data_IF_538324507226
#
_entry.id   IF_538324507226
#
_cell.length_a   1.000
_cell.length_b   1.000
_cell.length_c   1.000
_cell.angle_alpha   90.00
_cell.angle_beta   90.00
_cell.angle_gamma   90.00
#
_symmetry.space_group_name_H-M   'P 1'
#
loop_
_entity.id
_entity.type
_entity.pdbx_description
1 polymer ?
#
# COMPACT_ATOMS: atom_id res chain seq x y z
N UNK A 1 -8.88 0.29 -11.65
CA UNK A 1 -7.22 0.81 -11.85
C UNK A 1 -6.27 0.28 -13.24
N UNK A 2 -5.26 0.99 -13.05
CA UNK A 2 -4.41 0.95 -13.60
C UNK A 2 -3.63 -0.30 -12.72
N UNK A 3 -3.08 -1.22 -13.65
CA UNK A 3 -2.41 -2.55 -13.39
C UNK A 3 -0.90 -1.97 -12.83
N UNK A 4 -0.37 -2.31 -11.74
CA UNK A 4 1.14 -2.06 -11.66
C UNK A 4 1.91 -3.46 -12.56
N UNK A 5 2.46 -3.31 -12.78
CA UNK A 5 3.37 -4.00 -13.93
C UNK A 5 4.40 -4.72 -12.95
N UNK A 6 4.15 -6.22 -12.78
CA UNK A 6 5.06 -6.85 -12.46
C UNK A 6 6.70 -6.98 -13.13
N UNK A 7 6.86 -6.60 -14.18
CA UNK A 7 8.11 -6.02 -14.73
C UNK A 7 8.78 -5.18 -14.77
N UNK A 8 8.31 -4.23 -13.92
CA UNK A 8 8.59 -2.62 -13.54
C UNK A 8 9.10 -2.99 -11.76
N UNK A 9 8.32 -3.95 -11.23
CA UNK A 9 8.48 -3.77 -10.18
C UNK A 9 9.70 -4.83 -9.86
N UNK A 10 9.88 -6.21 -10.63
CA UNK A 10 10.85 -6.57 -10.88
C UNK A 10 12.25 -6.24 -10.77
N UNK A 11 12.53 -5.40 -11.67
CA UNK A 11 13.30 -4.55 -13.04
C UNK A 11 13.78 -3.73 -11.70
N UNK A 12 12.95 -2.57 -11.06
CA UNK A 12 13.13 -1.89 -9.63
C UNK A 12 13.73 -2.48 -8.26
N UNK A 13 13.75 -3.96 -7.99
CA UNK A 13 14.06 -4.62 -7.20
C UNK A 13 15.65 -5.24 -7.12
N UNK A 14 15.44 -5.23 -8.50
CA UNK A 14 16.98 -6.20 -9.26
C UNK A 14 17.91 -4.85 -9.32
N UNK A 15 17.37 -4.01 -9.03
CA UNK A 15 18.16 -2.84 -9.41
C UNK A 15 18.39 -2.01 -8.01
N UNK A 16 17.97 -2.16 -7.29
CA UNK A 16 18.14 -1.72 -5.82
C UNK A 16 18.47 -2.62 -4.85
N UNK A 17 17.87 -3.78 -4.76
CA UNK A 17 17.76 -4.42 -3.59
C UNK A 17 16.74 -4.47 -3.53
N UNK A 18 17.10 -5.84 -2.54
CA UNK A 18 15.20 -5.89 -1.35
C UNK A 18 15.49 -5.08 -0.65
N UNK A 19 16.46 -4.93 0.34
CA UNK A 19 16.84 -4.43 1.63
C UNK A 19 16.46 -3.00 1.48
N UNK A 20 17.09 -2.63 0.18
CA UNK A 20 16.47 -0.75 0.04
C UNK A 20 15.00 -0.70 -0.27
N UNK A 21 14.37 -1.60 -1.15
CA UNK A 21 13.17 -1.16 -1.43
C UNK A 21 12.23 -1.38 -0.34
N UNK A 22 12.56 -2.32 0.86
CA UNK A 22 11.93 -2.89 2.34
C UNK A 22 12.19 -1.09 2.69
N UNK A 23 13.06 -0.55 2.79
CA UNK A 23 13.18 0.50 3.43
C UNK A 23 12.39 1.85 3.14
N UNK A 24 12.44 2.08 1.40
CA UNK A 24 11.71 2.67 0.69
C UNK A 24 10.36 2.60 1.14
N UNK A 25 9.99 1.59 0.55
CA UNK A 25 8.23 0.57 1.44
C UNK A 25 7.95 1.43 3.05
N UNK A 26 8.68 1.79 3.57
CA UNK A 26 8.53 2.10 4.79
C UNK A 26 8.28 3.54 5.29
N UNK A 27 9.23 4.48 3.89
CA UNK A 27 9.37 5.56 4.01
C UNK A 27 8.10 6.17 3.44
N UNK A 28 7.34 5.51 2.24
CA UNK A 28 6.44 5.93 1.54
C UNK A 28 4.96 5.70 2.79
N UNK A 29 5.08 4.27 3.67
CA UNK A 29 3.89 4.45 4.37
C UNK A 29 3.79 5.58 5.48
N UNK A 30 5.23 6.19 6.02
CA UNK A 30 5.14 7.29 6.48
C UNK A 30 4.95 7.98 6.22
N UNK A 31 5.06 8.43 4.87
CA UNK A 31 4.06 9.91 3.61
C UNK A 31 3.22 9.90 3.64
N UNK A 32 2.35 9.08 3.89
CA UNK A 32 1.15 8.40 3.46
C UNK A 32 0.38 8.77 4.54
N UNK A 33 0.57 8.06 5.94
CA UNK A 33 0.20 9.19 7.27
C UNK A 33 0.62 10.21 7.00
N UNK A 34 1.30 10.91 6.80
CA UNK A 34 1.41 12.21 7.02
C UNK A 34 0.49 13.04 5.92
N UNK A 35 0.43 12.79 4.83
CA UNK A 35 -0.62 12.94 3.88
C UNK A 35 -1.71 13.12 4.40
N UNK A 36 -2.34 12.02 5.25
CA UNK A 36 -3.54 11.59 5.47
C UNK A 36 -3.91 12.89 6.60
N UNK A 37 -2.80 13.35 7.73
CA UNK A 37 -3.44 14.21 8.61
C UNK A 37 -3.07 15.38 8.04
N UNK A 38 -1.97 15.85 7.08
CA UNK A 38 -2.22 16.92 6.20
C UNK A 38 -3.90 17.59 5.89
N UNK A 39 -4.57 16.56 5.00
CA UNK A 39 -5.48 16.40 4.64
C UNK A 39 -6.67 16.65 5.56
N UNK A 40 -6.74 15.78 6.86
CA UNK A 40 -7.70 16.31 7.90
C UNK A 40 -7.81 17.65 8.34
N UNK A 41 -6.74 18.13 8.71
CA UNK A 41 -6.04 19.54 8.68
C UNK A 41 -6.48 20.86 7.97
N UNK A 42 -6.13 20.99 6.77
CA UNK A 42 -6.19 21.63 5.65
C UNK A 42 -7.38 21.18 4.59
N UNK A 43 -6.96 20.20 4.35
CA UNK A 43 -7.77 19.64 3.06
C UNK A 43 -8.20 20.37 1.55
N UNK A 44 -6.82 20.95 1.54
CA UNK A 44 -6.60 21.73 0.41
C UNK A 44 -5.71 20.73 -0.76
N UNK A 45 -4.78 19.54 0.06
CA UNK A 45 -3.82 18.70 -0.97
C UNK A 45 -4.71 17.46 -1.33
N UNK A 46 -5.32 17.23 -2.18
CA UNK A 46 -6.49 16.05 -2.55
C UNK A 46 -5.64 14.79 -3.10
N UNK A 47 -4.63 15.94 -4.05
CA UNK A 47 -4.07 15.50 -5.05
C UNK A 47 -2.67 14.64 -4.74
N UNK A 48 -2.16 15.69 -3.70
CA UNK A 48 -0.59 15.28 -2.60
C UNK A 48 -1.31 13.59 -2.45
N UNK A 49 -2.06 13.84 -1.43
CA UNK A 49 -2.97 12.42 -0.35
C UNK A 49 -3.30 11.39 -1.87
N UNK A 50 -3.48 11.48 -3.21
CA UNK A 50 -3.54 10.78 -4.20
C UNK A 50 -2.53 10.31 -4.41
N UNK A 51 -1.36 10.88 -4.54
CA UNK A 51 -0.03 10.70 -5.12
C UNK A 51 0.57 9.29 -3.94
N UNK A 52 0.36 9.77 -2.86
CA UNK A 52 1.05 8.57 -1.59
C UNK A 52 0.08 7.56 -1.82
N UNK A 53 -1.03 7.65 -2.08
CA UNK A 53 -2.09 6.78 -2.21
C UNK A 53 -1.38 5.41 -3.22
N UNK A 54 -1.11 6.21 -4.57
CA UNK A 54 -0.73 5.57 -5.72
C UNK A 54 0.57 4.82 -5.19
N UNK A 55 1.49 5.79 -4.24
CA UNK A 55 3.29 5.04 -3.96
C UNK A 55 3.09 4.05 -2.99
N UNK A 56 2.30 4.00 -2.02
CA UNK A 56 1.71 2.78 -1.01
C UNK A 56 1.36 1.56 -2.21
N UNK A 57 0.53 1.82 -2.93
CA UNK A 57 0.07 0.26 -3.89
C UNK A 57 0.92 0.16 -4.65
N UNK A 58 1.93 0.75 -5.20
CA UNK A 58 3.25 0.13 -5.60
C UNK A 58 4.01 -0.81 -4.40
N UNK A 59 4.72 -0.03 -3.71
CA UNK A 59 4.95 -0.63 -1.95
C UNK A 59 4.68 -1.94 -1.96
N UNK A 60 3.22 -2.23 -2.22
CA UNK A 60 2.86 -3.42 -1.58
C UNK A 60 3.14 -4.45 -2.39
N UNK A 61 2.97 -4.34 -3.80
CA UNK A 61 3.75 -5.14 -4.90
C UNK A 61 4.68 -5.63 -4.77
N UNK A 62 5.96 -4.49 -4.34
CA UNK A 62 6.92 -4.61 -4.11
C UNK A 62 7.12 -5.56 -2.98
N UNK A 63 6.50 -5.47 -1.50
CA UNK A 63 6.53 -6.35 -0.65
C UNK A 63 6.07 -7.79 -0.71
N UNK A 64 5.00 -7.89 -2.06
CA UNK A 64 4.21 -8.93 -2.01
C UNK A 64 6.38 -10.01 -2.74
N UNK A 65 6.71 -9.45 -3.95
CA UNK A 65 7.48 -9.68 -4.43
C UNK A 65 8.78 -9.91 -3.94
N UNK A 66 9.10 -9.10 -2.57
CA UNK A 66 10.47 -9.47 -2.30
C UNK A 66 10.10 -10.50 -0.89
N UNK A 67 9.03 -10.96 -0.30
CA UNK A 67 8.60 -11.63 0.85
C UNK A 67 7.71 -12.61 0.47
N UNK A 68 7.15 -12.92 -1.07
CA UNK A 68 7.14 -14.58 -1.27
C UNK A 68 5.69 -14.22 -0.97
N UNK A 69 4.46 -13.23 -1.22
CA UNK A 69 3.23 -13.58 -0.66
C UNK A 69 2.07 -13.26 -1.86
N UNK A 70 1.63 -14.17 -2.11
CA UNK A 70 1.12 -14.06 -3.10
C UNK A 70 -0.92 -13.06 -2.80
N UNK A 71 -1.50 -12.91 -3.95
CA UNK A 71 -2.56 -12.14 -4.27
C UNK A 71 -3.70 -12.72 -3.23
N UNK A 72 -3.60 -14.18 -3.57
CA UNK A 72 -4.78 -14.90 -3.11
C UNK A 72 -4.72 -15.18 -1.51
N UNK A 73 -4.03 -15.21 -0.87
CA UNK A 73 -3.41 -15.20 0.59
C UNK A 73 -3.53 -13.80 1.17
N UNK A 74 -3.40 -12.38 0.29
CA UNK A 74 -4.01 -11.25 0.42
C UNK A 74 -5.46 -11.03 0.63
N UNK A 75 -6.05 -12.02 -0.47
CA UNK A 75 -7.45 -12.13 -0.72
C UNK A 75 -8.35 -12.41 0.85
N UNK A 76 -7.24 -13.79 1.02
CA UNK A 76 -8.13 -14.07 2.37
C UNK A 76 -8.56 -13.31 3.02
N UNK A 77 -7.69 -12.83 3.04
CA UNK A 77 -7.27 -11.92 4.59
C UNK A 77 -8.09 -10.30 4.52
N UNK A 78 -8.56 -10.00 3.13
CA UNK A 78 -8.89 -9.15 2.98
C UNK A 78 -10.81 -9.43 3.45
N UNK A 79 -10.89 -10.80 2.74
CA UNK A 79 -12.40 -11.73 3.01
C UNK A 79 -12.71 -11.42 4.65
N UNK A 80 -11.57 -11.86 5.36
CA UNK A 80 -12.02 -12.12 6.97
C UNK A 80 -11.98 -10.95 7.86
N UNK A 81 -11.09 -10.05 7.19
CA UNK A 81 -10.91 -8.32 7.77
C UNK A 81 -12.55 -7.87 7.55
N UNK A 82 -13.21 -7.91 5.96
CA UNK A 82 -14.23 -7.21 5.74
C UNK A 82 -15.48 -7.74 6.78
N UNK A 83 -16.07 -9.20 6.49
CA UNK A 83 -16.29 -9.71 7.82
C UNK A 83 -16.26 -9.24 9.07
N UNK A 84 -15.34 -9.25 9.73
CA UNK A 84 -15.19 -8.64 10.97
C UNK A 84 -15.84 -7.13 10.92
N UNK A 85 -15.16 -6.32 9.99
CA UNK A 85 -16.04 -4.86 9.36
C UNK A 85 -17.13 -4.91 9.65
N UNK A 86 -17.83 -5.90 9.08
CA UNK A 86 -19.57 -5.69 8.84
C UNK A 86 -20.12 -6.13 10.36
N UNK A 87 -19.54 -7.05 10.95
CA UNK A 87 -19.58 -7.30 12.61
C UNK A 87 -19.92 -6.06 13.65
N UNK A 88 -18.79 -5.33 12.73
CA UNK A 88 -18.35 -4.26 14.51
C UNK A 88 -19.54 -3.37 13.96
N UNK A 89 -20.00 -2.89 12.56
CA UNK A 89 -20.73 -2.43 12.29
C UNK A 89 -22.10 -2.35 12.42
N UNK A 90 -22.48 -3.78 12.75
CA UNK A 90 -23.73 -4.30 13.33
C UNK A 90 -23.95 -4.27 14.61
N UNK A 91 -23.12 -4.62 15.29
CA UNK A 91 -22.69 -4.67 16.90
C UNK A 91 -23.08 -3.06 17.66
N UNK A 92 -23.19 -2.13 17.14
CA UNK A 92 -22.86 -0.74 17.37
C UNK A 92 -24.42 -0.28 16.96
#
# INVERSE_FOLDING_TARGET
>A
MVPISDSIVKQSIDFYGEDLESTVCMEECAELIQAISKQKRCKSDKEHLTEEIADVLICIKLLQSIYDISDGHIADWIISKQARMLERIKGE
#
